data_IF_988994928008
#
_entry.id   IF_988994928008
#
_cell.length_a   1.000
_cell.length_b   1.000
_cell.length_c   1.000
_cell.angle_alpha   90.00
_cell.angle_beta   90.00
_cell.angle_gamma   90.00
#
_symmetry.space_group_name_H-M   'P 1'
#
loop_
_entity.id
_entity.type
_entity.pdbx_description
1 polymer ?
#
# COMPACT_ATOMS: atom_id res chain seq x y z
N UNK A 1 -0.89 16.29 32.22
CA UNK A 1 -0.10 15.61 33.50
C UNK A 1 -0.19 14.55 32.78
N UNK A 2 1.42 14.06 32.85
CA UNK A 2 1.64 12.55 32.33
C UNK A 2 1.82 11.86 33.42
N UNK A 3 0.72 10.33 33.30
CA UNK A 3 0.43 9.69 34.51
C UNK A 3 1.76 8.29 34.55
N UNK A 4 2.25 8.02 35.84
CA UNK A 4 3.46 7.13 35.74
C UNK A 4 2.62 5.84 35.13
N UNK A 5 3.53 5.34 34.17
CA UNK A 5 3.72 3.79 33.21
C UNK A 5 3.39 2.70 34.19
N UNK A 6 3.03 2.59 35.85
CA UNK A 6 3.05 1.82 37.02
C UNK A 6 1.53 1.64 37.16
N UNK A 7 0.62 2.43 36.49
CA UNK A 7 -0.86 2.40 36.75
C UNK A 7 -1.47 2.08 35.11
N UNK A 8 -0.84 1.35 34.29
CA UNK A 8 -1.44 1.13 32.95
C UNK A 8 -1.78 -0.55 33.10
N UNK A 9 -2.92 -0.47 32.65
CA UNK A 9 -3.24 -2.22 32.01
C UNK A 9 -2.48 -2.88 31.25
N UNK A 10 -2.14 -4.33 31.02
CA UNK A 10 -1.14 -5.00 30.46
C UNK A 10 -1.94 -4.46 28.80
N UNK A 11 -2.71 -4.43 28.56
CA UNK A 11 -3.05 -4.18 26.96
C UNK A 11 -2.98 -2.72 26.67
N UNK A 12 -2.68 -1.86 27.79
CA UNK A 12 -1.93 -0.51 27.43
C UNK A 12 -0.60 -0.32 27.57
N UNK A 13 0.11 -1.05 28.03
CA UNK A 13 1.34 -0.98 27.74
C UNK A 13 1.91 -2.24 27.06
N UNK A 14 1.59 -3.28 26.15
CA UNK A 14 1.52 -3.76 24.76
C UNK A 14 1.25 -2.79 23.82
N UNK A 15 0.28 -2.38 23.82
CA UNK A 15 -0.07 -1.12 22.81
C UNK A 15 1.09 -0.02 22.98
N UNK A 16 1.00 0.75 23.85
CA UNK A 16 2.70 1.18 23.49
C UNK A 16 3.89 0.76 23.30
N UNK A 17 3.94 -0.45 23.84
CA UNK A 17 5.14 -1.25 23.04
C UNK A 17 5.13 -1.22 21.53
N UNK A 18 4.43 -1.36 21.23
CA UNK A 18 4.09 -1.59 19.52
C UNK A 18 4.42 -0.64 18.69
N UNK A 19 3.59 0.27 19.34
CA UNK A 19 3.59 2.29 18.68
C UNK A 19 5.05 2.51 19.11
N UNK A 20 5.88 2.27 20.52
CA UNK A 20 6.70 3.00 20.54
C UNK A 20 7.76 2.25 19.68
N UNK A 21 7.57 0.62 19.59
CA UNK A 21 8.60 -0.19 18.43
C UNK A 21 8.60 0.54 16.99
N UNK A 22 7.73 0.73 16.60
CA UNK A 22 7.43 1.71 15.09
C UNK A 22 8.08 2.91 15.39
N UNK A 23 8.02 3.62 16.49
CA UNK A 23 8.60 5.02 16.20
C UNK A 23 10.07 4.71 15.86
N UNK A 24 10.29 3.42 17.46
CA UNK A 24 12.09 3.47 17.12
C UNK A 24 12.38 3.45 15.74
N UNK A 25 11.82 2.24 15.50
CA UNK A 25 12.28 1.95 13.67
C UNK A 25 12.31 3.31 13.06
N UNK A 26 11.17 3.96 13.05
CA UNK A 26 11.31 5.58 12.26
C UNK A 26 12.54 6.00 12.29
N UNK A 27 12.94 6.03 13.46
CA UNK A 27 14.37 7.10 14.08
C UNK A 27 15.52 6.12 13.57
N UNK A 28 15.48 5.04 13.85
CA UNK A 28 16.80 3.81 13.32
C UNK A 28 17.20 4.02 12.46
N UNK A 29 16.37 3.76 11.20
CA UNK A 29 16.13 3.39 9.68
C UNK A 29 16.18 4.84 9.02
N UNK A 30 15.58 5.81 9.53
CA UNK A 30 14.89 7.29 8.66
C UNK A 30 14.99 7.20 7.70
N UNK A 31 13.54 6.41 7.38
CA UNK A 31 13.13 6.48 5.97
C UNK A 31 13.05 7.93 5.18
N UNK A 32 12.89 9.03 5.68
CA UNK A 32 13.36 10.23 5.23
C UNK A 32 14.38 10.58 4.62
N UNK A 33 15.86 9.63 5.34
CA UNK A 33 16.82 10.46 4.71
C UNK A 33 17.20 9.36 3.44
N UNK A 34 16.95 7.92 3.32
CA UNK A 34 16.69 7.02 2.60
C UNK A 34 15.52 7.69 1.39
N UNK A 35 14.66 8.17 1.69
CA UNK A 35 13.79 8.06 0.48
C UNK A 35 14.48 9.35 -0.53
N UNK A 36 14.88 10.79 0.09
CA UNK A 36 15.73 11.08 -0.34
C UNK A 36 16.87 10.72 -1.15
N UNK A 37 17.66 10.11 -0.42
CA UNK A 37 19.29 9.63 -1.33
C UNK A 37 18.49 8.64 -2.76
N UNK A 38 17.45 8.27 -2.51
CA UNK A 38 16.66 7.23 -3.97
C UNK A 38 16.42 8.12 -4.75
N UNK A 39 15.55 8.76 -4.18
CA UNK A 39 14.93 9.75 -5.11
C UNK A 39 16.24 10.78 -5.97
N UNK A 40 16.98 11.22 -4.89
CA UNK A 40 17.84 12.09 -5.86
C UNK A 40 19.10 11.30 -6.70
N UNK A 41 19.32 10.25 -6.58
CA UNK A 41 20.16 9.06 -7.20
C UNK A 41 19.34 9.21 -8.76
N UNK A 42 18.52 8.84 -8.78
CA UNK A 42 17.10 8.71 -10.19
C UNK A 42 17.38 10.01 -10.56
N UNK A 43 17.08 11.09 -10.11
CA UNK A 43 16.89 12.67 -10.74
C UNK A 43 18.47 12.90 -11.10
N UNK A 44 19.76 12.55 -10.92
CA UNK A 44 20.82 12.97 -11.33
C UNK A 44 21.16 12.00 -12.16
N UNK A 45 20.65 10.65 -12.59
CA UNK A 45 21.41 9.73 -13.25
C UNK A 45 20.56 9.85 -14.70
N UNK A 46 19.35 10.44 -14.15
CA UNK A 46 18.08 10.65 -15.83
C UNK A 46 18.88 11.42 -16.01
N UNK A 47 18.82 11.56 -17.49
CA UNK A 47 18.70 12.99 -18.44
C UNK A 47 17.61 13.18 -18.81
N UNK A 48 16.13 12.23 -18.48
CA UNK A 48 14.89 12.70 -19.01
C UNK A 48 14.24 13.89 -18.22
N UNK A 49 13.66 14.96 -18.70
CA UNK A 49 13.08 16.04 -17.23
C UNK A 49 11.78 15.55 -16.83
N UNK A 50 11.42 14.53 -17.52
CA UNK A 50 10.37 13.73 -17.21
C UNK A 50 10.84 12.79 -15.69
N UNK A 51 11.62 12.14 -16.03
CA UNK A 51 12.03 11.45 -15.04
C UNK A 51 12.62 12.20 -13.68
N UNK A 52 13.02 13.36 -13.87
CA UNK A 52 13.58 14.13 -12.61
C UNK A 52 12.44 14.78 -12.18
N UNK A 53 11.79 15.41 -12.71
CA UNK A 53 10.76 15.69 -12.02
C UNK A 53 9.88 14.58 -11.14
N UNK A 54 9.40 14.01 -11.99
CA UNK A 54 8.36 12.67 -11.49
C UNK A 54 9.34 12.22 -9.93
N UNK A 55 10.90 12.10 -9.82
CA UNK A 55 11.93 11.61 -9.07
C UNK A 55 11.46 12.83 -7.90
N UNK A 56 11.65 13.83 -8.00
CA UNK A 56 11.58 15.31 -6.90
C UNK A 56 10.11 15.03 -6.30
N UNK A 57 9.32 14.92 -7.34
CA UNK A 57 7.54 14.84 -7.03
C UNK A 57 7.20 13.45 -5.75
N UNK A 58 7.66 12.40 -6.03
CA UNK A 58 7.83 11.35 -5.04
C UNK A 58 8.84 11.58 -3.93
N UNK A 59 9.84 12.27 -3.63
CA UNK A 59 10.06 12.57 -2.33
C UNK A 59 9.10 13.41 -1.54
N UNK A 60 8.77 14.62 -2.41
CA UNK A 60 7.77 15.78 -1.88
C UNK A 60 6.03 15.17 -0.86
N UNK A 61 6.10 13.66 -2.07
CA UNK A 61 4.84 13.18 -1.54
C UNK A 61 5.20 12.05 -0.47
N UNK A 62 6.21 11.19 -0.29
CA UNK A 62 6.57 10.50 0.59
C UNK A 62 7.01 11.39 1.95
N UNK A 63 7.75 12.28 2.21
CA UNK A 63 7.88 13.21 3.11
C UNK A 63 6.73 13.98 3.57
N UNK A 64 5.46 14.18 3.17
CA UNK A 64 4.31 14.48 3.69
C UNK A 64 3.37 13.53 4.01
N UNK A 65 3.87 12.55 3.35
CA UNK A 65 2.99 11.29 3.95
C UNK A 65 3.52 10.68 5.27
N UNK A 66 5.24 10.91 5.80
CA UNK A 66 6.19 10.18 6.18
C UNK A 66 5.78 11.11 7.36
N UNK A 67 5.48 12.54 7.61
CA UNK A 67 4.92 13.47 8.46
C UNK A 67 3.39 13.26 8.83
N UNK A 68 3.31 12.75 8.15
CA UNK A 68 1.06 12.69 8.57
C UNK A 68 1.41 10.92 9.35
N UNK A 69 2.28 9.86 8.94
CA UNK A 69 2.13 8.64 9.82
C UNK A 69 2.57 9.02 11.20
N UNK A 70 3.74 9.92 10.93
CA UNK A 70 4.97 9.98 12.44
C UNK A 70 3.32 11.13 13.44
N UNK A 71 2.51 11.79 12.98
CA UNK A 71 1.72 12.67 13.48
C UNK A 71 1.08 11.89 14.12
N UNK A 72 0.23 10.75 13.25
CA UNK A 72 -0.75 9.70 13.76
C UNK A 72 -0.15 8.91 14.76
N UNK A 73 1.30 8.22 14.98
CA UNK A 73 2.00 7.87 15.93
C UNK A 73 1.81 8.42 17.11
N UNK A 74 2.55 9.30 16.77
CA UNK A 74 2.47 10.11 18.46
C UNK A 74 1.03 10.36 19.20
N UNK A 75 0.11 10.80 18.12
CA UNK A 75 -0.99 11.28 18.53
C UNK A 75 -1.83 9.95 19.40
N UNK A 76 -1.64 8.82 18.80
CA UNK A 76 -1.87 7.41 19.37
C UNK A 76 -1.15 7.15 20.72
N UNK A 77 0.63 7.41 21.04
CA UNK A 77 1.12 7.60 21.89
C UNK A 77 0.81 7.99 23.06
N UNK A 78 0.59 9.47 22.78
CA UNK A 78 -0.31 9.98 23.58
C UNK A 78 -1.34 9.74 24.21
N UNK A 79 -2.58 9.46 23.46
CA UNK A 79 -4.05 8.91 23.91
C UNK A 79 -3.70 8.03 24.52
N UNK A 80 -2.97 6.42 24.22
CA UNK A 80 -3.03 5.38 25.33
C UNK A 80 -2.32 5.51 26.81
N UNK A 81 -1.16 6.54 26.25
CA UNK A 81 -0.48 6.91 27.82
C UNK A 81 -1.33 7.01 28.76
N UNK A 82 -2.35 8.11 28.12
CA UNK A 82 -3.60 8.96 28.98
C UNK A 82 -4.82 7.91 29.39
N UNK A 83 -5.01 6.89 28.82
CA UNK A 83 -6.07 6.17 29.27
C UNK A 83 -5.79 5.27 30.50
N UNK A 84 -6.65 4.74 31.59
CA UNK A 84 -6.97 4.07 32.58
C UNK A 84 -6.60 2.43 32.18
N UNK A 85 -7.27 2.11 31.03
CA UNK A 85 -7.58 0.91 30.82
C UNK A 85 -8.09 1.09 29.09
N UNK A 86 -7.77 0.26 28.37
CA UNK A 86 -8.45 0.11 26.84
C UNK A 86 -9.06 -1.08 26.32
N UNK A 87 -9.93 -0.75 25.50
CA UNK A 87 -10.07 -2.23 25.01
C UNK A 87 -9.85 -3.37 24.83
N UNK A 88 -9.53 -4.86 24.94
CA UNK A 88 -8.93 -5.67 25.03
C UNK A 88 -8.48 -5.71 23.07
N UNK A 89 -9.40 -5.77 22.78
CA UNK A 89 -9.25 -5.69 20.94
C UNK A 89 -9.19 -4.51 20.44
N UNK A 90 -8.98 -3.23 20.90
CA UNK A 90 -8.45 -2.56 20.50
C UNK A 90 -7.01 -2.10 19.75
N UNK A 91 -6.69 -1.59 18.35
CA UNK A 91 -5.65 -1.61 17.73
C UNK A 91 -5.66 0.22 16.93
N UNK A 92 -4.65 0.36 16.95
CA UNK A 92 -3.83 1.46 16.41
C UNK A 92 -4.82 1.93 15.40
N UNK A 93 -5.19 2.83 14.42
CA UNK A 93 -5.42 2.86 13.10
C UNK A 93 -4.91 3.77 12.59
N UNK A 94 -3.61 3.42 12.07
CA UNK A 94 -2.15 3.94 11.44
C UNK A 94 -2.97 3.98 10.18
N UNK A 95 -2.19 4.79 9.65
CA UNK A 95 -2.07 5.05 8.24
C UNK A 95 -0.98 3.78 7.42
N UNK A 96 -1.40 3.39 6.16
CA UNK A 96 -0.37 2.67 5.53
C UNK A 96 1.45 3.38 5.49
N UNK A 97 2.22 2.82 5.65
CA UNK A 97 3.53 3.52 5.80
C UNK A 97 3.71 3.93 4.40
N UNK A 98 4.02 4.83 4.03
CA UNK A 98 4.09 5.82 2.94
C UNK A 98 5.09 4.51 2.10
N UNK A 99 4.78 4.26 0.70
CA UNK A 99 5.88 4.21 -0.20
C UNK A 99 5.88 5.01 -1.32
N UNK A 100 7.20 4.74 -2.78
CA UNK A 100 7.15 5.21 -4.07
C UNK A 100 5.59 4.42 -4.54
N UNK A 101 5.37 5.55 -5.60
CA UNK A 101 4.39 5.43 -6.91
C UNK A 101 5.14 3.60 -7.70
N UNK A 102 4.31 2.81 -8.27
CA UNK A 102 4.54 1.75 -9.46
C UNK A 102 5.51 2.58 -10.71
N UNK A 103 5.16 3.75 -11.30
CA UNK A 103 5.68 4.73 -12.06
C UNK A 103 6.96 4.89 -11.64
N UNK A 104 6.97 5.40 -10.23
CA UNK A 104 8.95 5.78 -9.55
C UNK A 104 9.57 4.22 -9.96
N UNK A 105 9.24 3.30 -9.08
CA UNK A 105 10.10 1.85 -9.15
C UNK A 105 10.28 1.40 -10.17
N UNK A 106 8.74 1.44 -11.47
CA UNK A 106 9.66 1.16 -12.71
C UNK A 106 10.56 1.30 -13.34
N UNK A 107 10.67 3.28 -13.64
CA UNK A 107 11.69 3.87 -14.17
C UNK A 107 12.54 3.86 -12.78
N UNK A 108 13.30 3.90 -11.80
CA UNK A 108 14.18 3.45 -11.06
C UNK A 108 15.13 2.01 -11.89
N UNK A 109 13.80 1.16 -11.60
CA UNK A 109 14.57 -0.38 -12.12
C UNK A 109 15.26 -0.22 -13.29
N UNK A 110 14.61 0.72 -14.47
CA UNK A 110 14.82 0.91 -16.23
C UNK A 110 16.35 1.81 -16.09
N UNK A 111 16.60 2.91 -15.09
CA UNK A 111 17.54 3.29 -14.94
C UNK A 111 18.36 3.23 -14.38
N UNK A 112 18.55 2.34 -13.37
CA UNK A 112 19.37 2.15 -11.88
C UNK A 112 19.88 0.75 -12.57
N UNK A 113 19.22 0.09 -13.09
CA UNK A 113 19.53 -1.49 -13.77
C UNK A 113 19.97 -2.27 -12.47
N UNK A 114 18.97 -1.66 -11.03
CA UNK A 114 19.27 -2.77 -9.88
C UNK A 114 17.70 -2.57 -9.33
N UNK A 115 17.31 -3.78 -8.39
CA UNK A 115 16.25 -3.62 -7.74
C UNK A 115 16.25 -2.75 -6.84
N UNK A 116 14.58 -2.09 -6.72
CA UNK A 116 14.31 -0.82 -6.27
C UNK A 116 14.68 -1.17 -4.77
N UNK A 117 15.24 0.06 -3.68
CA UNK A 117 15.65 0.19 -2.69
C UNK A 117 14.44 -0.06 -1.72
N UNK A 118 14.63 -0.62 -0.86
CA UNK A 118 13.51 -0.60 0.59
C UNK A 118 13.97 0.33 1.03
N UNK A 119 12.83 1.44 1.68
CA UNK A 119 13.23 2.36 2.64
C UNK A 119 12.77 1.74 4.19
N UNK A 120 11.62 1.24 4.35
CA UNK A 120 11.77 1.09 5.65
C UNK A 120 10.70 -0.43 5.91
N UNK A 121 11.40 -1.65 5.76
CA UNK A 121 10.98 -2.93 5.45
C UNK A 121 10.63 -3.04 6.61
N UNK A 122 10.78 -3.08 7.84
CA UNK A 122 10.09 -3.39 9.30
C UNK A 122 8.65 -2.66 9.46
N UNK A 123 8.42 -1.53 8.83
CA UNK A 123 6.99 -0.67 8.45
C UNK A 123 6.25 -0.60 7.38
N UNK A 124 7.16 -1.12 6.08
CA UNK A 124 6.46 -1.69 5.04
C UNK A 124 5.97 -3.07 5.38
N UNK A 125 4.46 -2.94 5.79
CA UNK A 125 3.79 -4.55 5.58
C UNK A 125 3.88 -5.15 4.48
N UNK A 126 4.62 -6.02 4.09
CA UNK A 126 4.04 -6.33 3.22
C UNK A 126 2.70 -6.61 2.86
N UNK A 127 2.13 -5.64 2.09
CA UNK A 127 1.64 -5.55 1.94
C UNK A 127 1.22 -6.60 1.08
N UNK A 128 0.78 -7.77 1.11
CA UNK A 128 -0.39 -8.15 0.56
C UNK A 128 -0.66 -8.20 -0.92
N UNK A 129 0.22 -7.71 -1.60
CA UNK A 129 0.82 -8.35 -3.11
C UNK A 129 0.60 -9.45 -2.57
N UNK A 130 0.49 -10.31 -1.71
CA UNK A 130 0.25 -11.79 -1.72
C UNK A 130 -1.12 -11.57 -0.93
N UNK A 131 -1.63 -10.70 -0.94
CA UNK A 131 -3.50 -11.41 -0.95
C UNK A 131 -4.04 -11.09 -1.85
N UNK A 132 -3.57 -10.67 -2.87
CA UNK A 132 -3.77 -11.32 -4.66
C UNK A 132 -3.74 -12.81 -4.20
N UNK A 133 -3.47 -13.54 -3.15
CA UNK A 133 -3.86 -14.75 -2.87
C UNK A 133 -5.49 -14.91 -2.01
N UNK A 134 -5.83 -13.93 -1.63
CA UNK A 134 -6.94 -14.84 -0.18
C UNK A 134 -8.48 -14.69 -1.26
N UNK A 135 -8.52 -14.09 -2.51
CA UNK A 135 -9.53 -14.33 -3.43
C UNK A 135 -9.20 -14.56 -5.20
N UNK A 136 -8.42 -15.93 -5.02
CA UNK A 136 -8.33 -16.34 -6.19
C UNK A 136 -9.20 -17.48 -6.79
N UNK A 137 -10.53 -17.46 -6.42
CA UNK A 137 -11.64 -18.56 -6.31
C UNK A 137 -12.44 -17.21 -7.55
N UNK A 138 -12.33 -17.53 -8.61
CA UNK A 138 -13.45 -17.16 -9.54
C UNK A 138 -15.15 -16.90 -9.34
N UNK A 139 -15.45 -15.89 -8.68
CA UNK A 139 -17.19 -16.06 -7.96
C UNK A 139 -18.03 -16.69 -9.01
N UNK A 140 -17.77 -16.81 -10.49
CA UNK A 140 -18.92 -16.96 -11.64
C UNK A 140 -18.40 -18.13 -11.36
N UNK A 141 -17.63 -19.44 -11.59
CA UNK A 141 -17.51 -20.37 -12.02
C UNK A 141 -16.94 -21.36 -10.52
N UNK A 142 -16.69 -20.66 -9.57
CA UNK A 142 -16.21 -21.02 -8.60
C UNK A 142 -14.84 -21.91 -8.06
N UNK A 143 -13.96 -21.26 -9.73
CA UNK A 143 -12.72 -21.88 -9.66
C UNK A 143 -11.81 -21.01 -9.62
N UNK A 144 -10.33 -21.63 -9.28
CA UNK A 144 -9.19 -21.09 -9.33
C UNK A 144 -8.54 -20.60 -10.58
N UNK A 145 -8.05 -19.24 -10.18
CA UNK A 145 -7.69 -17.69 -11.00
C UNK A 145 -6.29 -18.00 -11.12
N UNK A 146 -5.75 -19.21 -11.01
CA UNK A 146 -4.58 -19.81 -11.52
C UNK A 146 -3.50 -18.48 -11.29
N UNK A 147 -2.06 -19.11 -11.07
CA UNK A 147 -0.90 -18.55 -10.57
C UNK A 147 -0.33 -17.22 -11.33
N UNK A 148 -0.49 -17.43 -13.24
CA UNK A 148 0.18 -16.63 -14.16
C UNK A 148 -0.99 -14.85 -13.98
N UNK A 149 -2.08 -15.14 -13.61
CA UNK A 149 -3.43 -14.19 -14.05
C UNK A 149 -3.53 -13.24 -15.31
N UNK A 150 -3.03 -14.49 -16.12
CA UNK A 150 -3.22 -14.90 -17.81
C UNK A 150 -4.80 -14.82 -17.64
N UNK A 151 -5.51 -14.37 -19.14
CA UNK A 151 -6.47 -14.24 -19.10
C UNK A 151 -7.76 -13.68 -18.30
N UNK A 152 -7.26 -13.25 -17.31
CA UNK A 152 -7.90 -12.47 -16.08
C UNK A 152 -8.35 -11.33 -16.33
N UNK A 153 -9.45 -11.02 -15.96
CA UNK A 153 -9.56 -9.08 -15.66
C UNK A 153 -10.33 -9.06 -13.66
N UNK A 154 -9.61 -7.81 -13.48
CA UNK A 154 -8.92 -7.18 -12.13
C UNK A 154 -10.39 -6.69 -12.61
N UNK A 155 -11.47 -5.88 -11.12
CA UNK A 155 -12.05 -5.11 -10.89
C UNK A 155 -11.44 -3.65 -10.53
N UNK A 156 -11.59 -2.86 -11.15
CA UNK A 156 -10.87 -1.56 -10.74
C UNK A 156 -11.23 -1.08 -9.17
N UNK A 157 -13.08 -0.64 -9.12
CA UNK A 157 -13.22 -0.79 -7.65
C UNK A 157 -12.62 -1.62 -7.04
N UNK A 158 -13.53 -2.82 -6.92
CA UNK A 158 -13.32 -3.79 -5.73
C UNK A 158 -11.71 -4.18 -5.35
N UNK A 159 -11.37 -4.39 -6.36
CA UNK A 159 -9.71 -5.30 -6.82
C UNK A 159 -10.17 -6.95 -7.30
N UNK A 160 -11.72 -7.72 -7.01
CA UNK A 160 -11.98 -9.10 -7.47
C UNK A 160 -11.09 -9.18 -9.17
N UNK A 161 -11.10 -10.46 -8.94
CA UNK A 161 -10.67 -11.29 -10.28
C UNK A 161 -11.50 -11.76 -10.96
N UNK A 162 -11.32 -11.74 -11.90
CA UNK A 162 -12.42 -13.32 -12.73
C UNK A 162 -11.81 -13.31 -14.11
N UNK A 163 -11.77 -15.13 -14.58
CA UNK A 163 -11.28 -15.42 -15.85
C UNK A 163 -12.31 -14.57 -16.92
N UNK A 164 -12.01 -14.51 -17.48
CA UNK A 164 -11.94 -13.38 -19.06
C UNK A 164 -13.37 -13.67 -19.54
N UNK A 165 -13.10 -14.81 -19.98
CA UNK A 165 -14.12 -16.24 -20.29
C UNK A 165 -15.49 -15.77 -19.42
N UNK A 166 -15.42 -16.05 -18.29
CA UNK A 166 -16.52 -15.70 -17.40
C UNK A 166 -16.49 -14.52 -17.33
N UNK A 167 -16.44 -13.60 -17.05
CA UNK A 167 -16.58 -11.81 -17.05
C UNK A 167 -17.19 -12.00 -18.35
N UNK A 168 -16.87 -12.11 -19.57
CA UNK A 168 -17.29 -11.78 -20.93
C UNK A 168 -18.95 -12.88 -20.50
N UNK A 169 -19.18 -13.34 -20.34
CA UNK A 169 -20.42 -14.25 -20.32
C UNK A 169 -21.28 -13.68 -19.60
N UNK A 170 -20.98 -12.80 -18.08
CA UNK A 170 -21.47 -12.07 -17.13
C UNK A 170 -22.11 -10.60 -17.85
N UNK A 171 -21.12 -10.00 -18.80
CA UNK A 171 -20.81 -8.84 -18.80
C UNK A 171 -22.20 -8.58 -20.42
N UNK A 172 -22.55 -9.89 -20.71
CA UNK A 172 -23.68 -9.82 -22.09
C UNK A 172 -25.18 -9.84 -21.17
N UNK A 173 -24.98 -10.52 -19.44
CA UNK A 173 -26.19 -10.23 -19.09
C UNK A 173 -26.08 -9.24 -18.05
N UNK A 174 -25.51 -8.67 -17.51
CA UNK A 174 -25.04 -7.79 -16.42
C UNK A 174 -23.91 -6.27 -16.63
N UNK A 175 -24.28 -5.42 -16.92
CA UNK A 175 -22.65 -4.17 -16.98
C UNK A 175 -21.62 -4.08 -16.11
N UNK A 176 -21.84 -4.99 -14.71
CA UNK A 176 -21.78 -4.69 -13.83
C UNK A 176 -20.73 -6.05 -12.93
N UNK A 177 -20.37 -5.47 -12.00
CA UNK A 177 -19.10 -6.65 -11.48
C UNK A 177 -19.63 -7.10 -10.16
N UNK A 178 -19.49 -8.59 -10.26
CA UNK A 178 -20.34 -9.57 -9.22
C UNK A 178 -20.38 -9.36 -8.19
N UNK A 179 -19.20 -8.64 -7.41
CA UNK A 179 -18.78 -8.37 -6.02
C UNK A 179 -19.26 -7.16 -5.82
N UNK A 180 -19.20 -6.52 -6.48
CA UNK A 180 -19.67 -4.95 -5.33
C UNK A 180 -20.55 -4.01 -6.78
N UNK A 181 -20.91 -4.63 -7.78
CA UNK A 181 -22.28 -4.28 -8.61
C UNK A 181 -21.63 -2.85 -9.20
N UNK A 182 -21.02 -2.47 -9.27
CA UNK A 182 -20.26 -1.04 -9.96
C UNK A 182 -20.06 -1.56 -11.68
N UNK A 183 -20.07 -0.76 -12.61
CA UNK A 183 -19.73 -0.72 -13.34
C UNK A 183 -18.65 -1.69 -14.24
N UNK A 184 -18.85 -2.80 -15.14
CA UNK A 184 -17.61 -2.68 -15.53
C UNK A 184 -17.49 -2.78 -17.11
N UNK A 185 -16.20 -2.70 -17.72
CA UNK A 185 -15.95 -2.13 -19.51
C UNK A 185 -15.62 -3.93 -19.29
N UNK A 186 -16.21 -4.65 -20.80
CA UNK A 186 -16.20 -5.43 -21.85
C UNK A 186 -15.16 -4.97 -22.53
N UNK A 187 -13.75 -5.78 -22.28
CA UNK A 187 -12.66 -5.26 -23.11
C UNK A 187 -12.83 -5.89 -24.72
N UNK A 188 -13.95 -6.61 -24.91
CA UNK A 188 -13.80 -7.31 -26.16
C UNK A 188 -15.12 -6.40 -26.51
N UNK A 189 -15.71 -5.64 -26.22
CA UNK A 189 -16.64 -4.63 -27.17
C UNK A 189 -15.75 -3.43 -27.41
N UNK A 190 -14.68 -3.12 -26.77
CA UNK A 190 -14.28 -2.01 -27.94
C UNK A 190 -12.54 -2.21 -27.93
N UNK A 191 -12.07 -3.08 -28.90
CA UNK A 191 -10.84 -3.10 -29.55
C UNK A 191 -9.99 -1.88 -29.45
N UNK A 192 -8.45 -1.97 -28.78
CA UNK A 192 -7.89 -0.87 -28.98
C UNK A 192 -7.86 -0.47 -30.51
N UNK A 193 -8.37 0.62 -31.05
CA UNK A 193 -7.89 2.15 -31.84
C UNK A 193 -6.71 1.52 -32.88
N UNK A 194 -6.36 0.45 -33.09
CA UNK A 194 -5.01 -0.15 -34.19
C UNK A 194 -4.88 1.49 -34.93
N UNK A 195 -4.16 2.23 -35.15
CA UNK A 195 -3.62 3.08 -36.26
C UNK A 195 -2.09 2.44 -36.49
#
# INVERSE_FOLDING_TARGET
MNRPISILSEESKDALFDLLTIRNTIKTENPLKKSQQITTSLSNKSTDETVQRMSRCEFIQFEKFCKIYVKSLNSHIEWVSSQPEIASNWTPNLPNFPQFSQCFLIEYKKTMKSESPEICESLVKKSEEEEELQDRECLICTDDIGRSFENTVKCDDCKRRYHDDCLSEWLKIKRTCPACSRLMLNRNEFPPLTN
#
